data_IF_580369382446
#
_entry.id   IF_580369382446
#
_cell.length_a   1.000
_cell.length_b   1.000
_cell.length_c   1.000
_cell.angle_alpha   90.00
_cell.angle_beta   90.00
_cell.angle_gamma   90.00
#
_symmetry.space_group_name_H-M   'P 1'
#
loop_
_entity.id
_entity.type
_entity.pdbx_description
1 polymer ?
#
# COMPACT_ATOMS: atom_id res chain seq x y z
N UNK A 1 16.68 3.79 -8.47
CA UNK A 1 16.53 3.10 -6.73
C UNK A 1 17.02 4.01 -6.00
N UNK A 2 18.60 4.01 -5.49
CA UNK A 2 19.16 4.63 -4.69
C UNK A 2 19.14 6.63 -5.26
N UNK A 3 18.87 6.85 -6.08
CA UNK A 3 18.65 8.38 -6.62
C UNK A 3 16.73 8.41 -6.29
N UNK A 4 15.73 7.78 -6.14
CA UNK A 4 14.35 7.85 -5.29
C UNK A 4 14.17 7.19 -4.36
N UNK A 5 15.11 6.92 -3.91
CA UNK A 5 15.45 6.74 -2.18
C UNK A 5 15.98 8.05 -1.86
N UNK A 6 17.06 8.29 -2.18
CA UNK A 6 17.03 9.38 -1.51
C UNK A 6 16.25 10.68 -1.53
N UNK A 7 15.74 10.83 -2.68
CA UNK A 7 14.75 11.95 -2.66
C UNK A 7 13.68 11.93 -1.66
N UNK A 8 12.86 10.39 -1.59
CA UNK A 8 11.96 9.88 0.01
C UNK A 8 12.95 10.61 1.45
N UNK A 9 13.79 10.27 1.00
CA UNK A 9 14.63 10.34 2.50
C UNK A 9 14.70 12.29 2.47
N UNK A 10 15.28 13.06 1.60
CA UNK A 10 14.94 14.20 1.34
C UNK A 10 13.76 14.95 1.77
N UNK A 11 12.61 14.37 0.89
CA UNK A 11 11.38 15.02 1.17
C UNK A 11 10.93 14.61 2.73
N UNK A 12 10.93 13.31 3.21
CA UNK A 12 10.66 12.98 4.68
C UNK A 12 11.33 13.84 5.83
N UNK A 13 12.59 14.00 5.46
CA UNK A 13 13.85 15.28 6.34
C UNK A 13 13.08 16.79 5.78
N UNK A 14 12.47 17.02 4.71
CA UNK A 14 11.90 18.95 4.55
C UNK A 14 10.42 18.71 5.55
N UNK A 15 9.82 17.54 5.51
CA UNK A 15 8.33 17.47 6.08
C UNK A 15 8.42 17.80 7.73
N UNK A 16 10.06 17.08 8.21
CA UNK A 16 10.31 17.05 9.85
C UNK A 16 10.49 18.22 10.49
N UNK A 17 10.86 19.26 9.63
CA UNK A 17 10.32 20.54 10.15
C UNK A 17 9.03 20.97 10.48
N UNK A 18 8.24 20.69 10.19
CA UNK A 18 6.76 21.22 10.19
C UNK A 18 5.95 19.89 11.42
N UNK A 19 6.27 19.31 11.48
CA UNK A 19 5.58 17.82 12.21
C UNK A 19 6.41 17.22 13.99
N UNK A 20 7.59 17.39 13.89
CA UNK A 20 8.58 17.51 14.52
C UNK A 20 9.44 16.38 15.03
N UNK A 21 10.71 16.50 14.77
CA UNK A 21 12.21 15.05 14.97
C UNK A 21 11.77 14.01 13.79
N UNK A 22 13.44 14.00 13.52
CA UNK A 22 13.46 12.54 12.99
C UNK A 22 14.20 11.90 13.75
N UNK A 23 12.92 11.06 14.18
CA UNK A 23 12.99 10.21 15.44
C UNK A 23 12.54 8.80 15.01
N UNK A 24 12.92 7.39 15.35
CA UNK A 24 12.67 6.68 15.48
C UNK A 24 11.61 6.37 15.97
N UNK A 25 10.10 5.90 15.92
CA UNK A 25 9.05 5.82 16.84
C UNK A 25 9.11 4.14 16.91
N UNK A 26 7.84 3.73 17.78
CA UNK A 26 7.62 2.32 18.05
C UNK A 26 6.64 1.97 16.58
N UNK A 27 5.90 2.99 16.13
CA UNK A 27 5.25 2.73 15.05
C UNK A 27 6.35 2.36 13.79
N UNK A 28 7.54 3.00 13.22
CA UNK A 28 8.42 3.18 12.74
C UNK A 28 8.62 0.96 12.16
N UNK A 29 8.40 0.57 13.57
CA UNK A 29 8.96 -1.28 13.49
C UNK A 29 7.97 -1.94 13.12
N UNK A 30 6.46 -1.69 13.03
CA UNK A 30 5.33 -2.37 12.97
C UNK A 30 5.22 -1.75 11.36
N UNK A 31 5.97 -0.89 10.75
CA UNK A 31 5.73 -0.12 9.88
C UNK A 31 6.84 -1.31 8.74
N UNK A 32 8.47 -1.38 9.14
CA UNK A 32 9.36 -2.21 9.03
C UNK A 32 8.46 -4.24 9.04
N UNK A 33 7.84 -4.83 9.91
CA UNK A 33 7.04 -5.46 9.73
C UNK A 33 5.93 -5.66 8.71
N UNK A 34 5.51 -4.59 8.88
CA UNK A 34 3.91 -5.03 7.35
C UNK A 34 5.44 -4.93 6.15
N UNK A 35 6.13 -4.38 6.05
CA UNK A 35 6.83 -4.67 4.70
C UNK A 35 7.38 -5.53 4.69
N UNK A 36 8.13 -6.49 5.43
CA UNK A 36 8.50 -7.63 5.47
C UNK A 36 7.84 -8.76 5.07
N UNK A 37 6.11 -8.69 5.81
CA UNK A 37 5.06 -9.79 5.78
C UNK A 37 4.40 -9.58 4.65
N UNK A 38 4.74 -8.17 4.04
CA UNK A 38 3.73 -8.03 2.63
C UNK A 38 4.71 -8.36 1.86
N UNK A 39 5.93 -8.30 1.81
CA UNK A 39 6.92 -8.85 0.79
C UNK A 39 7.29 -10.46 0.68
N UNK A 40 6.84 -10.90 1.95
CA UNK A 40 6.74 -12.66 2.05
C UNK A 40 5.62 -13.25 1.33
N UNK A 41 4.58 -12.31 1.62
CA UNK A 41 3.13 -12.67 1.11
C UNK A 41 3.23 -12.42 -0.14
N UNK A 42 3.67 -11.40 -1.01
CA UNK A 42 3.58 -11.31 -2.26
C UNK A 42 4.71 -12.26 -3.35
N UNK A 43 5.80 -12.52 -2.39
CA UNK A 43 7.02 -13.20 -3.12
C UNK A 43 6.37 -14.88 -3.14
N UNK A 44 5.68 -15.56 -1.83
CA UNK A 44 5.32 -16.83 -1.92
C UNK A 44 3.85 -17.08 -2.72
N UNK A 45 3.19 -15.86 -2.37
CA UNK A 45 1.84 -15.89 -3.54
C UNK A 45 1.85 -15.82 -5.08
N UNK A 46 2.90 -15.18 -5.39
CA UNK A 46 3.08 -15.20 -6.83
C UNK A 46 3.79 -16.33 -7.30
N UNK A 47 4.93 -17.50 -6.47
CA UNK A 47 5.33 -18.43 -6.50
C UNK A 47 4.60 -19.60 -6.90
N UNK A 48 3.30 -19.47 -5.96
CA UNK A 48 2.07 -20.59 -6.13
C UNK A 48 1.24 -20.03 -7.03
N UNK A 49 0.93 -18.91 -7.47
CA UNK A 49 0.15 -18.87 -8.54
C UNK A 49 -0.08 -19.59 -9.44
N UNK A 50 1.50 -20.36 -10.24
CA UNK A 50 1.39 -20.72 -11.94
C UNK A 50 0.64 -22.29 -10.94
N UNK A 51 0.61 -22.91 -10.07
CA UNK A 51 0.30 -24.20 -9.00
C UNK A 51 -1.44 -23.90 -8.96
N UNK A 52 -1.73 -22.99 -8.04
CA UNK A 52 -3.20 -22.63 -7.74
C UNK A 52 -3.68 -21.90 -8.21
N UNK A 53 -3.49 -21.36 -9.29
CA UNK A 53 -4.58 -19.87 -9.81
C UNK A 53 -4.45 -18.91 -9.01
N UNK A 54 -4.25 -17.91 -9.48
CA UNK A 54 -4.58 -16.33 -8.56
C UNK A 54 -5.44 -15.97 -7.73
N UNK A 55 -6.84 -17.04 -7.76
CA UNK A 55 -7.88 -16.36 -7.13
C UNK A 55 -7.62 -17.12 -5.07
N UNK A 56 -7.64 -18.60 -5.91
CA UNK A 56 -6.91 -19.40 -4.78
C UNK A 56 -5.93 -18.85 -4.09
N UNK A 57 -4.96 -18.33 -4.23
CA UNK A 57 -4.20 -17.93 -3.89
C UNK A 57 -4.37 -16.46 -3.16
N UNK A 58 -5.23 -15.44 -2.95
CA UNK A 58 -5.46 -14.73 -2.79
C UNK A 58 -6.86 -15.22 -1.56
N UNK A 59 -7.59 -16.40 -1.47
CA UNK A 59 -8.23 -16.96 -0.96
C UNK A 59 -7.43 -17.05 0.50
N UNK A 60 -6.46 -18.07 0.16
CA UNK A 60 -5.61 -18.98 0.95
C UNK A 60 -4.95 -17.85 2.19
N UNK A 61 -4.45 -16.46 1.21
CA UNK A 61 -3.92 -15.04 1.94
C UNK A 61 -4.57 -15.00 3.38
N UNK A 62 -5.83 -14.57 2.67
CA UNK A 62 -6.35 -14.03 3.58
C UNK A 62 -7.11 -14.89 4.65
N UNK A 63 -7.31 -16.24 4.03
CA UNK A 63 -7.47 -17.51 5.49
C UNK A 63 -6.68 -16.86 6.41
N UNK A 64 -5.05 -17.43 5.61
CA UNK A 64 -3.96 -17.44 6.71
C UNK A 64 -3.52 -16.07 7.52
N UNK A 65 -4.39 -15.20 7.05
CA UNK A 65 -4.04 -13.78 8.10
C UNK A 65 -5.31 -13.50 8.99
N UNK A 66 -6.00 -14.63 8.89
CA UNK A 66 -7.29 -14.68 10.46
C UNK A 66 -7.05 -14.96 11.51
N UNK A 67 -6.17 -15.91 11.63
CA UNK A 67 -5.62 -16.45 13.18
C UNK A 67 -4.44 -15.38 13.87
N UNK A 68 -4.53 -14.30 12.93
CA UNK A 68 -3.61 -13.01 13.48
C UNK A 68 -4.51 -12.14 13.12
N UNK A 69 -4.58 -11.76 12.65
CA UNK A 69 -5.89 -10.33 12.25
C UNK A 69 -6.93 -10.56 13.30
N UNK A 70 -7.74 -12.32 13.87
CA UNK A 70 -9.31 -11.61 14.24
C UNK A 70 -8.78 -11.59 15.77
N UNK A 71 -7.52 -11.88 16.23
CA UNK A 71 -7.51 -11.89 17.82
C UNK A 71 -6.89 -10.70 18.05
N UNK A 72 -6.43 -9.76 16.88
CA UNK A 72 -5.64 -8.41 17.32
C UNK A 72 -7.30 -7.38 17.54
N UNK A 73 -8.07 -7.74 16.52
CA UNK A 73 -9.02 -7.09 16.18
C UNK A 73 -9.87 -7.50 17.47
N UNK A 74 -10.28 -8.44 18.19
CA UNK A 74 -10.94 -8.79 19.38
C UNK A 74 -10.36 -7.76 20.38
N UNK A 75 -8.89 -8.02 20.54
CA UNK A 75 -8.26 -7.60 21.68
C UNK A 75 -8.13 -5.94 21.70
N UNK A 76 -8.11 -5.35 20.13
CA UNK A 76 -8.64 -3.91 20.26
C UNK A 76 -10.43 -3.71 20.02
N UNK A 77 -11.05 -4.70 20.54
CA UNK A 77 -12.67 -3.74 20.51
C UNK A 77 -13.26 -2.94 21.35
N UNK A 78 -13.81 -2.00 20.95
CA UNK A 78 -13.96 -0.69 21.41
C UNK A 78 -14.87 -1.26 22.91
N UNK A 79 -14.98 -0.98 23.55
CA UNK A 79 -15.80 -1.28 24.96
C UNK A 79 -17.09 -1.22 24.62
N UNK A 80 -17.66 -0.13 23.80
CA UNK A 80 -19.07 -0.20 23.45
C UNK A 80 -19.18 -0.38 21.58
N UNK A 81 -19.95 -1.36 21.27
CA UNK A 81 -19.98 -2.13 20.20
C UNK A 81 -20.90 -0.88 19.20
N UNK A 82 -21.47 -0.06 20.05
CA UNK A 82 -22.55 0.91 19.65
C UNK A 82 -21.56 2.02 18.83
N UNK A 83 -20.17 2.12 19.24
CA UNK A 83 -19.48 3.59 18.89
C UNK A 83 -18.89 3.23 17.23
N UNK A 84 -19.06 2.03 16.70
CA UNK A 84 -18.57 1.29 15.53
C UNK A 84 -19.72 2.20 14.51
N UNK A 85 -19.05 3.14 13.67
CA UNK A 85 -20.23 4.12 12.77
C UNK A 85 -20.44 2.96 11.76
N UNK A 86 -22.11 3.11 11.04
CA UNK A 86 -22.36 2.01 9.93
C UNK A 86 -21.52 2.06 9.17
N UNK A 87 -20.65 3.34 8.54
CA UNK A 87 -20.21 4.18 7.78
C UNK A 87 -18.83 3.18 7.52
N UNK A 88 -17.93 2.31 8.66
CA UNK A 88 -17.54 2.02 9.30
C UNK A 88 -17.27 0.19 8.67
N UNK A 89 -18.45 -0.44 8.86
CA UNK A 89 -18.86 -1.33 8.68
C UNK A 89 -18.62 -1.53 7.03
N UNK A 90 -19.40 -0.88 6.21
CA UNK A 90 -19.40 -0.22 4.81
C UNK A 90 -18.10 -0.29 4.51
N UNK A 91 -17.01 0.30 5.07
CA UNK A 91 -15.95 0.24 4.47
C UNK A 91 -15.13 -0.54 4.47
N UNK A 92 -15.09 -1.50 5.93
CA UNK A 92 -14.65 -2.45 6.15
C UNK A 92 -14.96 -3.92 4.58
N UNK A 93 -16.27 -3.56 4.89
CA UNK A 93 -17.15 -4.55 3.46
C UNK A 93 -15.69 -4.61 2.35
N UNK A 94 -16.73 -3.09 1.97
CA UNK A 94 -15.36 -2.61 0.17
C UNK A 94 -14.34 -2.92 0.04
N UNK A 95 -13.44 -2.20 1.41
CA UNK A 95 -11.96 -2.42 1.46
C UNK A 95 -11.61 -4.40 1.26
N UNK A 96 -12.38 -4.94 2.10
CA UNK A 96 -11.79 -6.42 2.16
C UNK A 96 -12.38 -7.04 1.27
N UNK A 97 -13.68 -6.57 0.12
CA UNK A 97 -13.97 -7.49 -0.45
C UNK A 97 -13.89 -7.56 -2.00
N UNK A 98 -13.63 -6.06 -2.60
CA UNK A 98 -13.33 -5.09 -3.59
C UNK A 98 -11.88 -5.07 -3.58
N UNK A 99 -11.39 -4.08 -2.81
CA UNK A 99 -10.15 -3.49 -2.77
C UNK A 99 -8.93 -4.83 -2.44
N UNK A 100 -9.56 -5.83 -1.26
CA UNK A 100 -7.95 -6.66 -1.26
C UNK A 100 -8.48 -7.97 -1.61
N UNK A 101 -9.73 -8.75 -1.77
CA UNK A 101 -9.91 -10.00 -2.52
C UNK A 101 -9.98 -9.53 -3.74
N UNK A 102 -11.22 -8.92 -4.53
CA UNK A 102 -10.97 -8.99 -6.07
C UNK A 102 -10.30 -7.86 -6.82
N UNK A 103 -9.65 -6.92 -6.15
CA UNK A 103 -8.45 -6.57 -6.64
C UNK A 103 -7.19 -7.03 -6.92
N UNK A 104 -7.00 -8.03 -6.25
CA UNK A 104 -5.90 -9.20 -5.78
C UNK A 104 -5.89 -9.86 -6.69
N UNK A 105 -7.10 -10.21 -7.69
CA UNK A 105 -7.76 -11.27 -8.66
C UNK A 105 -7.32 -10.88 -9.94
N UNK A 106 -6.94 -9.28 -10.51
CA UNK A 106 -6.59 -8.63 -11.51
C UNK A 106 -4.94 -8.68 -11.04
N UNK A 107 -4.45 -8.51 -9.86
CA UNK A 107 -3.47 -8.52 -9.60
C UNK A 107 -2.21 -9.76 -9.44
N UNK A 108 -2.76 -10.95 -9.26
CA UNK A 108 -1.86 -12.19 -9.27
C UNK A 108 -1.67 -12.49 -10.68
N UNK A 109 -3.24 -12.04 -11.44
CA UNK A 109 -2.99 -12.23 -12.98
C UNK A 109 -2.10 -11.58 -13.30
N UNK A 110 -1.93 -10.06 -13.63
CA UNK A 110 -1.21 -8.92 -13.74
C UNK A 110 0.39 -9.58 -13.89
N UNK A 111 0.74 -10.07 -12.49
CA UNK A 111 1.78 -10.45 -11.95
C UNK A 111 2.60 -11.68 -13.30
N UNK A 112 1.28 -12.51 -13.30
CA UNK A 112 1.71 -13.75 -13.95
C UNK A 112 1.45 -13.73 -15.61
N UNK A 113 0.91 -12.46 -16.45
CA UNK A 113 0.96 -12.18 -17.33
C UNK A 113 2.19 -11.36 -17.98
N UNK A 114 2.16 -9.99 -17.37
CA UNK A 114 3.25 -9.19 -16.89
C UNK A 114 4.84 -9.32 -16.75
N UNK A 115 4.86 -10.07 -15.82
CA UNK A 115 5.85 -10.37 -14.86
C UNK A 115 6.48 -9.39 -13.83
N UNK A 116 6.66 -9.62 -12.32
CA UNK A 116 6.95 -8.89 -11.62
C UNK A 116 7.82 -7.38 -11.48
N UNK A 117 8.45 -6.82 -12.69
CA UNK A 117 9.33 -5.90 -13.04
C UNK A 117 8.16 -5.34 -13.63
N UNK A 118 7.61 -5.44 -14.75
CA UNK A 118 6.40 -4.28 -15.58
C UNK A 118 5.46 -4.04 -14.55
N UNK A 119 4.81 -4.72 -13.53
CA UNK A 119 3.71 -4.69 -12.33
C UNK A 119 4.17 -3.44 -11.56
N UNK A 120 5.46 -4.10 -10.71
CA UNK A 120 6.44 -2.92 -10.01
C UNK A 120 6.58 -1.52 -10.49
N UNK A 121 6.78 -1.33 -12.05
CA UNK A 121 6.87 -0.13 -12.66
C UNK A 121 5.17 0.36 -12.70
N UNK A 122 4.36 0.00 -13.28
CA UNK A 122 2.58 0.50 -13.09
C UNK A 122 2.22 0.98 -11.44
N UNK A 123 3.01 0.19 -10.70
CA UNK A 123 2.56 0.18 -9.26
C UNK A 123 3.56 1.81 -8.69
N UNK A 124 3.83 2.12 -9.77
CA UNK A 124 4.64 3.66 -9.50
C UNK A 124 3.92 4.73 -9.58
N UNK A 125 2.94 4.47 -10.39
CA UNK A 125 1.72 5.37 -10.83
C UNK A 125 0.78 5.55 -9.64
N UNK A 126 0.62 4.25 -8.74
CA UNK A 126 -0.34 4.36 -7.61
C UNK A 126 -0.17 5.29 -6.57
N UNK A 127 0.65 5.92 -6.10
CA UNK A 127 0.62 7.53 -5.25
C UNK A 127 0.31 8.61 -6.24
N UNK A 128 0.24 8.87 -7.17
CA UNK A 128 -0.33 10.04 -7.55
C UNK A 128 -1.79 9.50 -8.24
N UNK A 129 -2.02 8.45 -9.11
CA UNK A 129 -2.90 7.95 -8.61
C UNK A 129 -3.94 8.57 -7.27
N UNK A 130 -3.65 8.07 -6.19
CA UNK A 130 -4.05 8.35 -4.99
C UNK A 130 -4.10 9.57 -4.30
N UNK A 131 -3.32 10.38 -4.95
CA UNK A 131 -3.28 11.83 -4.84
C UNK A 131 -4.27 12.16 -5.42
N UNK A 132 -3.81 12.51 -6.49
CA UNK A 132 -5.26 12.85 -7.43
C UNK A 132 -6.67 12.83 -6.99
N UNK A 133 -6.91 11.49 -7.01
CA UNK A 133 -8.62 11.18 -5.95
C UNK A 133 -8.12 11.74 -4.64
N UNK A 134 -7.64 11.78 -3.67
CA UNK A 134 -7.49 12.27 -2.36
C UNK A 134 -8.09 13.67 -2.44
N UNK A 135 -7.83 14.52 -3.64
CA UNK A 135 -8.55 15.48 -3.62
C UNK A 135 -10.26 15.86 -3.67
N UNK A 136 -10.89 15.36 -4.48
CA UNK A 136 -11.84 14.89 -4.66
C UNK A 136 -12.63 14.28 -3.68
N UNK A 137 -12.23 13.25 -3.29
CA UNK A 137 -12.70 12.14 -2.71
C UNK A 137 -13.03 13.11 -0.92
N UNK A 138 -11.66 13.48 -0.54
CA UNK A 138 -11.14 13.49 1.16
C UNK A 138 -11.26 15.26 1.06
N UNK A 139 -11.17 15.77 -0.25
CA UNK A 139 -10.94 17.59 0.19
C UNK A 139 -10.00 17.95 0.88
N UNK A 140 -9.14 16.96 0.39
CA UNK A 140 -7.27 17.16 0.53
C UNK A 140 -6.38 18.69 -0.45
N UNK A 141 -6.56 19.74 0.27
CA UNK A 141 -6.08 20.84 -0.69
C UNK A 141 -4.48 20.20 -1.14
N UNK A 142 -4.70 20.01 -2.52
CA UNK A 142 -3.16 19.85 -2.82
C UNK A 142 -1.90 21.16 -3.23
N UNK A 143 -1.23 21.02 -1.57
CA UNK A 143 -0.49 22.06 -1.47
C UNK A 143 0.46 21.88 -2.82
N UNK A 144 0.86 23.29 -3.10
CA UNK A 144 1.95 23.50 -3.95
C UNK A 144 3.51 22.49 -3.99
N UNK A 145 3.66 22.54 -2.96
CA UNK A 145 4.82 21.96 -2.04
C UNK A 145 4.58 20.02 -2.47
N UNK A 146 3.64 19.37 -2.32
CA UNK A 146 3.22 18.53 -2.60
C UNK A 146 2.79 17.59 -3.66
N UNK A 147 2.68 18.51 -4.87
CA UNK A 147 2.81 18.61 -6.45
C UNK A 147 3.94 18.63 -6.41
N UNK A 148 4.68 19.49 -6.32
CA UNK A 148 6.25 20.02 -6.54
C UNK A 148 6.88 18.40 -6.50
N UNK A 149 6.60 18.02 -5.36
CA UNK A 149 7.41 16.99 -5.25
C UNK A 149 7.19 15.34 -5.69
N UNK A 150 5.24 15.75 -5.89
CA UNK A 150 4.95 14.35 -6.88
C UNK A 150 5.23 14.44 -8.34
N UNK A 151 5.48 15.77 -8.82
CA UNK A 151 6.09 15.87 -10.12
C UNK A 151 7.83 15.80 -10.53
N UNK A 152 8.50 15.70 -9.22
CA UNK A 152 9.97 15.21 -8.73
C UNK A 152 10.04 14.22 -9.36
N UNK A 153 9.24 13.50 -8.20
CA UNK A 153 9.42 11.85 -8.10
C UNK A 153 8.67 10.99 -9.53
N UNK A 154 8.07 11.66 -10.06
CA UNK A 154 7.45 11.12 -11.73
C UNK A 154 8.49 11.41 -12.62
N UNK A 155 9.16 12.64 -12.49
CA UNK A 155 10.53 12.41 -13.59
C UNK A 155 11.54 12.03 -13.14
N UNK A 156 11.91 11.54 -11.73
CA UNK A 156 12.86 10.53 -11.30
C UNK A 156 12.59 9.11 -12.14
N UNK A 157 11.61 8.73 -11.93
CA UNK A 157 10.95 7.50 -12.08
C UNK A 157 10.78 7.71 -13.61
N UNK A 158 10.20 8.22 -14.70
CA UNK A 158 10.56 8.31 -16.17
C UNK A 158 11.69 8.43 -16.38
N UNK A 159 13.15 9.25 -15.76
CA UNK A 159 14.35 9.05 -16.42
C UNK A 159 14.64 7.59 -16.51
N UNK A 160 14.47 7.05 -14.95
CA UNK A 160 14.80 5.82 -14.80
C UNK A 160 14.52 4.82 -15.80
N UNK A 161 13.44 4.77 -16.29
CA UNK A 161 12.58 4.36 -17.54
C UNK A 161 13.48 4.42 -18.95
N UNK A 162 13.80 5.78 -19.19
CA UNK A 162 14.28 6.31 -20.16
C UNK A 162 16.34 5.80 -20.23
N UNK A 163 16.57 5.11 -19.31
CA UNK A 163 18.23 5.05 -19.26
C UNK A 163 18.33 3.32 -19.10
N UNK A 164 17.28 2.68 -19.37
CA UNK A 164 17.21 0.97 -19.37
C UNK A 164 17.07 0.78 -20.86
#
# INVERSE_FOLDING_TARGET
AVLGGGMVVVFAWMCTGAHGGFGLTSVDWLLAGAVVAASVGYVYGAKVTPALGAERVICWVCLGALPITLPIALWLWPANAGDIRPSAWAGFVYVGTVSMWAGFFAWYRGLDWGGALRVSQTQLLQPFLAMLFAWPLLGERLDAVSIGFALAVVATVFLSWRLR
#
